data_IF_548971057853
#
_entry.id   IF_548971057853
#
_cell.length_a   1.000
_cell.length_b   1.000
_cell.length_c   1.000
_cell.angle_alpha   90.00
_cell.angle_beta   90.00
_cell.angle_gamma   90.00
#
_symmetry.space_group_name_H-M   'P 1'
#
loop_
_entity.id
_entity.type
_entity.pdbx_description
1 polymer ?
#
# COMPACT_ATOMS: atom_id res chain seq x y z
N UNK A 1 3.05 -0.75 -3.57
CA UNK A 1 2.79 0.71 -4.25
C UNK A 1 4.03 2.00 -3.63
N UNK A 2 4.57 1.92 -4.65
CA UNK A 2 6.03 2.96 -4.22
C UNK A 2 5.77 3.82 -5.62
N UNK A 3 6.23 5.12 -5.32
CA UNK A 3 6.58 6.42 -6.20
C UNK A 3 7.82 5.59 -7.06
N UNK A 4 8.73 4.96 -6.53
CA UNK A 4 10.06 4.56 -7.00
C UNK A 4 10.41 2.92 -6.72
N UNK A 5 9.53 2.09 -7.42
CA UNK A 5 9.85 0.69 -7.24
C UNK A 5 11.13 0.13 -7.12
N UNK A 6 11.96 0.72 -8.15
CA UNK A 6 13.49 -0.11 -8.14
C UNK A 6 13.73 0.34 -7.16
N UNK A 7 14.14 1.62 -6.80
CA UNK A 7 14.42 1.94 -4.91
C UNK A 7 14.24 0.87 -3.93
N UNK A 8 12.56 0.70 -3.79
CA UNK A 8 11.92 -0.08 -2.91
C UNK A 8 12.51 -1.29 -2.77
N UNK A 9 12.40 -2.30 -4.00
CA UNK A 9 13.24 -3.37 -4.67
C UNK A 9 14.52 -3.59 -4.15
N UNK A 10 15.62 -2.42 -3.72
CA UNK A 10 16.87 -2.58 -3.66
C UNK A 10 17.03 -2.26 -2.24
N UNK A 11 16.65 -1.48 -1.18
CA UNK A 11 16.41 -1.43 -0.02
C UNK A 11 15.93 -2.58 0.91
N UNK A 12 14.81 -3.40 0.03
CA UNK A 12 14.37 -4.99 0.48
C UNK A 12 15.34 -5.86 0.50
N UNK A 13 15.93 -5.71 -0.79
CA UNK A 13 17.03 -6.98 -0.76
C UNK A 13 18.39 -6.37 0.14
N UNK A 14 18.52 -5.10 0.51
CA UNK A 14 19.65 -5.21 1.68
C UNK A 14 19.48 -4.74 2.90
N UNK A 15 18.20 -5.35 3.22
CA UNK A 15 17.37 -5.36 4.53
C UNK A 15 18.09 -6.59 5.21
N UNK A 16 18.48 -6.93 6.35
CA UNK A 16 19.07 -7.87 6.57
C UNK A 16 17.96 -9.18 7.18
N UNK A 17 16.77 -8.72 7.56
CA UNK A 17 15.37 -9.20 7.96
C UNK A 17 14.00 -8.83 7.20
N UNK A 18 13.28 -9.95 6.98
CA UNK A 18 12.09 -8.66 5.93
C UNK A 18 10.69 -9.46 6.27
N UNK A 19 9.74 -8.72 7.53
CA UNK A 19 8.61 -9.36 7.71
C UNK A 19 7.65 -8.56 6.69
N UNK A 20 6.62 -9.52 5.71
CA UNK A 20 5.99 -9.28 4.96
C UNK A 20 4.45 -9.38 5.56
N UNK A 21 3.46 -8.52 6.15
CA UNK A 21 2.55 -8.67 6.46
C UNK A 21 1.09 -8.47 4.84
N UNK A 22 0.59 -9.57 4.69
CA UNK A 22 -0.01 -8.87 3.67
C UNK A 22 -1.40 -9.43 3.39
N UNK A 23 -2.34 -9.37 2.67
CA UNK A 23 -3.97 -10.27 2.57
C UNK A 23 -3.58 -10.94 1.55
N UNK A 24 -2.71 -11.06 0.65
CA UNK A 24 -2.27 -12.08 -0.65
C UNK A 24 -0.74 -11.90 -0.65
N UNK A 25 -0.98 -13.04 -1.44
CA UNK A 25 0.43 -14.05 -1.84
C UNK A 25 0.49 -13.70 -3.24
N UNK A 26 2.08 -13.17 -2.54
CA UNK A 26 2.52 -12.63 -4.37
C UNK A 26 3.71 -13.36 -4.94
N UNK A 27 4.17 -13.80 -6.05
CA UNK A 27 5.68 -14.10 -6.26
C UNK A 27 7.27 -13.11 -5.26
N UNK A 28 6.42 -11.97 -5.85
CA UNK A 28 7.89 -11.35 -5.04
C UNK A 28 7.88 -10.84 -3.79
N UNK A 29 6.52 -10.98 -3.27
CA UNK A 29 6.41 -11.24 -1.10
C UNK A 29 7.17 -12.52 -1.03
N UNK A 30 7.18 -13.99 -1.99
CA UNK A 30 7.90 -14.75 -1.45
C UNK A 30 9.00 -14.91 -1.63
N UNK A 31 9.54 -14.03 -2.79
CA UNK A 31 11.06 -13.76 -3.24
C UNK A 31 12.00 -12.94 -1.98
N UNK A 32 11.33 -12.19 -1.45
CA UNK A 32 11.38 -11.05 -0.50
C UNK A 32 11.16 -10.90 0.98
N UNK A 33 10.28 -11.80 1.56
CA UNK A 33 10.46 -11.76 2.84
C UNK A 33 10.72 -13.25 3.14
N UNK A 34 11.73 -12.97 4.43
CA UNK A 34 11.90 -13.67 5.17
C UNK A 34 11.28 -14.78 5.82
N UNK A 35 9.95 -14.06 6.34
CA UNK A 35 8.40 -14.04 7.24
C UNK A 35 7.20 -13.47 6.53
N UNK A 36 6.44 -14.23 6.72
CA UNK A 36 5.03 -13.78 5.29
C UNK A 36 3.86 -14.22 6.76
N UNK A 37 3.48 -13.21 7.64
CA UNK A 37 2.13 -13.21 8.38
C UNK A 37 0.95 -12.77 7.47
N UNK A 38 0.34 -13.73 7.67
CA UNK A 38 -1.74 -13.86 7.00
C UNK A 38 -1.75 -12.09 7.71
N UNK A 39 -2.28 -11.18 7.17
CA UNK A 39 -3.08 -10.29 7.58
C UNK A 39 -4.49 -10.05 6.76
N UNK A 40 -5.59 -10.10 7.83
CA UNK A 40 -7.01 -9.76 7.31
C UNK A 40 -7.38 -9.04 6.50
N UNK A 41 -7.95 -8.85 5.39
CA UNK A 41 -8.81 -8.26 4.47
C UNK A 41 -9.73 -7.09 5.31
N UNK A 42 -9.08 -5.90 4.57
CA UNK A 42 -10.44 -4.33 5.52
C UNK A 42 -11.95 -5.04 5.69
N UNK A 43 -12.38 -6.24 5.01
CA UNK A 43 -14.22 -6.25 5.14
C UNK A 43 -13.79 -7.60 6.33
N UNK A 44 -12.68 -8.24 6.64
CA UNK A 44 -12.62 -9.22 7.82
C UNK A 44 -12.06 -8.31 9.17
N UNK A 45 -11.35 -7.37 9.41
CA UNK A 45 -11.16 -6.31 10.12
C UNK A 45 -12.14 -5.11 11.02
N UNK A 46 -11.83 -4.81 11.76
CA UNK A 46 -12.61 -3.58 12.48
C UNK A 46 -11.00 -2.00 12.05
N UNK A 47 -12.16 -1.02 11.96
CA UNK A 47 -10.64 -0.31 12.04
C UNK A 47 -11.40 1.49 12.16
N UNK A 48 -10.28 2.30 11.36
CA UNK A 48 -10.90 4.30 11.56
C UNK A 48 -10.13 4.26 10.32
N UNK A 49 -10.75 4.62 9.52
CA UNK A 49 -10.12 5.75 8.27
C UNK A 49 -10.25 7.21 8.60
N UNK A 50 -9.25 8.13 8.20
CA UNK A 50 -9.48 9.38 8.40
C UNK A 50 -9.05 9.64 6.85
N UNK A 51 -10.30 10.77 6.53
CA UNK A 51 -10.45 11.31 4.74
C UNK A 51 -9.83 12.86 5.46
N UNK A 52 -9.54 13.06 4.08
CA UNK A 52 -8.78 14.50 3.66
C UNK A 52 -9.53 15.61 4.41
N UNK A 53 -10.64 15.41 5.02
CA UNK A 53 -11.40 15.96 5.44
C UNK A 53 -11.50 15.83 6.95
N UNK A 54 -10.29 15.22 7.49
CA UNK A 54 -9.74 14.81 8.65
C UNK A 54 -10.73 14.36 9.65
N UNK A 55 -12.15 13.68 9.11
CA UNK A 55 -13.08 12.69 9.50
C UNK A 55 -12.86 11.46 9.93
N UNK A 56 -12.69 11.24 11.33
CA UNK A 56 -13.08 10.26 11.55
C UNK A 56 -13.71 8.73 11.18
N UNK A 57 -13.37 8.17 10.64
CA UNK A 57 -14.93 7.00 10.26
C UNK A 57 -14.22 5.75 10.72
N UNK A 58 -15.45 5.35 11.74
CA UNK A 58 -15.06 3.70 12.11
C UNK A 58 -15.62 2.62 11.02
N UNK A 59 -15.22 1.60 11.01
CA UNK A 59 -15.90 0.39 10.70
C UNK A 59 -16.04 -0.91 11.23
N UNK A 60 -16.45 -1.63 10.95
CA UNK A 60 -16.46 -2.73 11.17
C UNK A 60 -16.61 -3.95 10.25
N UNK A 61 -16.08 -5.19 10.38
CA UNK A 61 -15.77 -5.94 9.25
C UNK A 61 -16.92 -6.75 9.59
N UNK A 62 -17.11 -7.33 8.28
CA UNK A 62 -18.39 -7.89 7.40
C UNK A 62 -18.46 -9.16 7.87
N UNK A 63 -17.49 -10.02 7.80
CA UNK A 63 -16.88 -11.38 8.15
C UNK A 63 -15.83 -11.74 8.84
N UNK A 64 -15.83 -13.01 9.19
CA UNK A 64 -14.60 -13.57 10.02
C UNK A 64 -13.46 -13.07 9.26
N UNK A 65 -12.08 -13.12 9.89
CA UNK A 65 -10.88 -13.47 8.88
C UNK A 65 -10.42 -15.00 8.42
N UNK A 66 -9.88 -15.01 7.66
CA UNK A 66 -10.23 -16.44 6.98
C UNK A 66 -8.77 -17.07 6.94
N UNK A 67 -8.93 -18.36 7.60
CA UNK A 67 -7.94 -19.50 7.90
C UNK A 67 -7.21 -18.79 9.17
N UNK A 68 -5.90 -19.02 8.49
CA UNK A 68 -4.64 -17.97 9.74
C UNK A 68 -4.46 -16.58 9.75
N UNK A 69 -5.45 -15.67 8.86
CA UNK A 69 -4.96 -14.71 9.04
C UNK A 69 -5.93 -13.49 9.84
N UNK A 70 -4.91 -12.83 10.20
CA UNK A 70 -5.08 -11.73 11.73
C UNK A 70 -5.43 -10.49 11.45
N UNK A 71 -6.17 -9.46 12.06
CA UNK A 71 -6.30 -8.19 11.77
C UNK A 71 -4.93 -7.30 11.96
N UNK A 72 -4.44 -6.64 11.05
CA UNK A 72 -2.88 -6.36 11.38
C UNK A 72 -2.48 -5.68 12.53
N UNK A 73 -3.73 -5.11 13.15
CA UNK A 73 -3.50 -4.33 14.03
C UNK A 73 -2.91 -5.48 15.58
N UNK A 74 -3.44 -6.44 15.34
CA UNK A 74 -3.64 -7.65 16.04
C UNK A 74 -2.18 -8.90 15.94
N UNK A 75 -1.60 -8.63 14.76
CA UNK A 75 0.05 -8.88 14.62
C UNK A 75 0.70 -8.13 14.81
N UNK A 76 0.76 -6.27 15.26
CA UNK A 76 1.76 -5.87 15.72
C UNK A 76 1.60 -5.85 16.94
N UNK A 77 0.80 -5.88 17.36
CA UNK A 77 0.27 -6.13 19.11
C UNK A 77 0.87 -7.16 19.55
N UNK A 78 1.00 -8.36 18.51
CA UNK A 78 1.44 -9.62 19.51
C UNK A 78 3.26 -9.55 19.26
N UNK A 79 3.67 -9.06 17.99
CA UNK A 79 4.85 -8.99 17.35
C UNK A 79 5.79 -7.57 18.86
N UNK A 80 4.95 -6.97 19.19
CA UNK A 80 5.31 -6.17 20.30
C UNK A 80 5.61 -6.50 21.15
N UNK A 81 4.28 -7.48 22.12
CA UNK A 81 4.43 -7.65 22.99
C UNK A 81 5.82 -8.77 23.06
N UNK A 82 5.60 -10.12 22.27
CA UNK A 82 7.07 -10.72 22.18
C UNK A 82 8.17 -10.05 22.10
N UNK A 83 8.33 -8.79 21.57
CA UNK A 83 9.83 -8.04 21.44
C UNK A 83 10.08 -6.90 23.19
N UNK A 84 8.91 -7.55 23.75
CA UNK A 84 9.11 -6.60 24.95
C UNK A 84 8.67 -5.52 25.06
N UNK A 85 7.96 -4.98 24.38
CA UNK A 85 8.04 -3.11 24.29
C UNK A 85 6.62 -3.10 25.03
N UNK A 86 6.56 -1.83 25.62
CA UNK A 86 5.85 -1.48 26.40
C UNK A 86 4.38 -0.46 25.55
N UNK A 87 3.12 -0.66 26.49
CA UNK A 87 2.24 -0.22 25.68
C UNK A 87 1.07 -0.72 24.61
N UNK A 88 1.36 -2.44 24.21
CA UNK A 88 1.30 -2.82 23.19
C UNK A 88 -0.47 -3.69 23.93
N UNK A 89 -0.90 -2.91 24.80
CA UNK A 89 -1.79 -4.07 25.88
C UNK A 89 -3.11 -4.11 25.28
N UNK A 90 -3.55 -3.50 23.89
CA UNK A 90 -5.13 -3.15 23.27
C UNK A 90 -5.80 -4.29 23.10
N UNK A 91 -7.12 -4.54 23.23
CA UNK A 91 -7.83 -5.16 23.53
C UNK A 91 -9.16 -5.36 22.01
N UNK A 92 -9.14 -3.73 21.97
CA UNK A 92 -9.36 -3.13 20.35
C UNK A 92 -8.76 -2.25 19.36
N UNK A 93 -9.30 -2.20 18.32
CA UNK A 93 -8.94 -1.14 16.80
C UNK A 93 -9.20 0.18 17.77
N UNK A 94 -10.23 0.01 18.38
CA UNK A 94 -10.60 1.48 19.27
C UNK A 94 -9.34 1.88 19.78
N UNK A 95 -9.06 1.28 20.71
CA UNK A 95 -7.98 1.23 21.42
C UNK A 95 -6.64 1.75 20.90
N UNK A 96 -6.41 1.29 19.74
CA UNK A 96 -5.42 2.10 18.98
C UNK A 96 -6.15 3.13 18.10
N UNK A 97 -7.07 3.38 17.72
CA UNK A 97 -7.47 4.69 17.23
C UNK A 97 -7.28 5.92 18.35
N UNK A 98 -7.68 5.27 19.96
CA UNK A 98 -7.59 6.23 20.73
C UNK A 98 -6.29 6.75 21.19
N UNK A 99 -5.17 6.24 21.01
CA UNK A 99 -3.63 6.47 21.32
C UNK A 99 -3.63 7.15 20.04
N UNK A 100 -3.97 6.67 19.05
CA UNK A 100 -3.37 7.41 17.58
C UNK A 100 -4.13 9.25 17.74
N UNK A 101 -5.45 8.97 18.44
CA UNK A 101 -6.24 10.71 17.90
C UNK A 101 -5.42 11.34 19.43
N UNK A 102 -4.59 10.64 20.50
CA UNK A 102 -4.01 11.77 21.54
C UNK A 102 -3.04 12.06 21.08
N UNK A 103 -2.19 11.20 20.55
CA UNK A 103 -0.47 11.66 19.85
C UNK A 103 -0.79 12.37 18.67
N UNK A 104 -2.04 12.21 17.91
CA UNK A 104 -1.88 13.99 16.73
C UNK A 104 -2.43 14.71 17.64
N UNK A 105 -3.16 14.95 18.51
CA UNK A 105 -3.44 15.98 19.39
C UNK A 105 -2.32 17.05 19.56
N UNK A 106 -0.94 16.38 20.20
CA UNK A 106 0.23 16.15 20.71
C UNK A 106 1.17 16.87 19.63
N UNK A 107 1.02 16.67 18.68
CA UNK A 107 1.94 17.07 17.03
C UNK A 107 1.56 18.07 16.73
N UNK A 108 2.48 19.10 16.91
CA UNK A 108 2.36 20.58 16.44
C UNK A 108 2.91 20.17 14.96
N UNK A 109 2.08 20.28 14.30
CA UNK A 109 2.50 19.81 12.67
C UNK A 109 3.22 21.12 12.25
N UNK A 110 4.60 21.09 12.07
CA UNK A 110 5.58 22.49 11.66
C UNK A 110 5.13 21.78 10.44
N UNK A 111 4.67 23.79 9.62
CA UNK A 111 3.77 23.90 8.77
C UNK A 111 5.13 23.94 6.92
N UNK A 112 5.73 22.91 7.43
CA UNK A 112 6.72 22.85 6.61
C UNK A 112 5.93 22.22 5.02
N UNK A 113 6.35 23.27 4.61
CA UNK A 113 5.59 22.91 2.74
C UNK A 113 6.23 21.57 2.47
N UNK A 114 5.14 21.20 1.60
CA UNK A 114 5.31 19.68 0.92
C UNK A 114 6.91 19.19 0.31
N UNK A 115 7.94 18.59 0.64
CA UNK A 115 9.18 18.94 -0.37
C UNK A 115 8.60 18.62 -2.05
N UNK A 116 8.30 20.16 -2.58
CA UNK A 116 8.20 20.07 -4.15
C UNK A 116 9.73 19.87 -4.80
N UNK A 117 10.03 18.57 -5.58
CA UNK A 117 11.48 18.70 -6.40
C UNK A 117 11.61 19.48 -6.69
N UNK A 118 12.62 20.13 -6.69
CA UNK A 118 12.95 21.40 -8.13
C UNK A 118 12.42 20.23 -9.24
N UNK A 119 11.92 21.31 -10.45
CA UNK A 119 11.30 20.88 -11.24
C UNK A 119 12.04 20.25 -12.15
N UNK A 120 11.33 18.52 -12.12
CA UNK A 120 11.29 17.24 -13.41
C UNK A 120 12.22 18.11 -14.60
N UNK A 121 13.38 18.08 -14.50
CA UNK A 121 14.38 18.44 -15.58
C UNK A 121 14.22 17.21 -16.54
N UNK A 122 12.82 17.53 -16.90
CA UNK A 122 11.98 16.59 -18.24
C UNK A 122 13.01 16.47 -19.66
N UNK A 123 13.97 16.55 -19.83
CA UNK A 123 15.02 16.30 -21.18
C UNK A 123 14.37 15.94 -21.57
N UNK A 124 13.06 14.61 -22.44
CA UNK A 124 12.92 14.24 -22.90
C UNK A 124 11.91 14.54 -24.43
N UNK A 125 11.92 14.18 -25.27
CA UNK A 125 11.82 14.42 -26.74
C UNK A 125 10.24 13.46 -27.10
N UNK A 126 9.76 12.56 -25.54
CA UNK A 126 8.84 11.89 -25.46
C UNK A 126 7.97 12.48 -24.18
N UNK A 127 6.73 12.58 -24.15
CA UNK A 127 5.99 12.66 -22.83
C UNK A 127 5.62 11.64 -22.95
N UNK A 128 5.19 10.63 -21.48
CA UNK A 128 4.31 9.86 -21.24
C UNK A 128 2.87 10.55 -20.78
N UNK A 129 1.75 10.07 -21.50
CA UNK A 129 0.88 10.12 -20.45
C UNK A 129 -0.08 8.76 -20.39
N UNK A 130 -0.36 8.49 -18.90
CA UNK A 130 -0.67 7.25 -18.13
C UNK A 130 -2.14 7.65 -17.91
N UNK A 131 -2.79 6.05 -18.11
CA UNK A 131 -4.33 6.39 -17.17
C UNK A 131 -4.29 5.42 -16.17
N UNK A 132 -4.97 5.45 -14.90
CA UNK A 132 -4.81 4.60 -14.26
C UNK A 132 -6.25 3.60 -14.63
N UNK A 133 -6.17 2.51 -14.86
CA UNK A 133 -7.08 1.85 -15.03
C UNK A 133 -8.11 1.76 -13.53
N UNK A 134 -9.24 1.97 -13.90
CA UNK A 134 -10.41 2.05 -12.53
C UNK A 134 -10.16 0.60 -11.81
N UNK A 135 -9.93 -0.88 -12.31
CA UNK A 135 -9.78 -1.90 -11.81
C UNK A 135 -8.08 -1.95 -10.99
N UNK A 136 -7.15 -1.36 -11.32
CA UNK A 136 -6.12 -1.28 -10.79
C UNK A 136 -5.69 -0.44 -9.35
N UNK A 137 -6.33 0.42 -9.84
CA UNK A 137 -6.74 1.86 -8.24
C UNK A 137 -6.88 1.08 -7.36
N UNK A 138 -7.68 0.35 -6.63
CA UNK A 138 -7.82 -0.74 -5.32
C UNK A 138 -6.72 -1.87 -5.30
N UNK A 139 -6.81 -2.27 -4.12
CA UNK A 139 -6.11 -3.60 -4.33
C UNK A 139 -6.69 -4.57 -4.21
N UNK A 140 -8.12 -4.81 -4.12
CA UNK A 140 -8.95 -5.97 -4.04
C UNK A 140 -9.57 -6.49 -5.65
N UNK A 141 -9.69 -5.03 -6.09
CA UNK A 141 -10.07 -5.37 -7.63
C UNK A 141 -8.93 -5.07 -8.60
N UNK A 142 -7.14 -5.54 -7.88
CA UNK A 142 -6.04 -5.40 -8.97
C UNK A 142 -5.78 -7.36 -8.58
N UNK A 143 -6.64 -8.14 -7.80
CA UNK A 143 -6.44 -9.45 -7.37
C UNK A 143 -7.46 -9.85 -8.15
N UNK A 144 -8.34 -9.41 -8.36
CA UNK A 144 -9.88 -9.98 -9.27
C UNK A 144 -9.02 -10.40 -10.77
N UNK A 145 -9.28 -11.79 -10.70
CA UNK A 145 -8.45 -12.04 -12.23
C UNK A 145 -9.67 -11.78 -13.24
N UNK A 146 -11.00 -11.70 -13.13
CA UNK A 146 -11.92 -11.48 -14.50
C UNK A 146 -11.96 -10.26 -14.31
N UNK A 147 -11.99 -9.10 -13.73
CA UNK A 147 -11.32 -7.66 -13.81
C UNK A 147 -10.29 -7.51 -14.58
N UNK A 148 -9.47 -8.28 -14.12
CA UNK A 148 -7.93 -7.97 -15.08
C UNK A 148 -7.71 -8.08 -16.56
N UNK A 149 -8.60 -9.12 -16.65
CA UNK A 149 -9.21 -9.60 -18.13
C UNK A 149 -10.24 -8.92 -18.87
N UNK A 150 -10.52 -7.59 -18.48
CA UNK A 150 -11.78 -6.83 -19.24
C UNK A 150 -10.28 -5.78 -20.32
N UNK A 151 -11.24 -5.68 -21.14
CA UNK A 151 -10.74 -5.02 -22.24
C UNK A 151 -9.97 -3.20 -21.80
N UNK A 152 -10.42 -2.26 -20.38
CA UNK A 152 -9.79 -1.42 -20.22
C UNK A 152 -8.51 -2.05 -19.72
N UNK A 153 -8.69 -2.77 -18.78
CA UNK A 153 -7.15 -3.25 -17.91
C UNK A 153 -6.25 -4.05 -19.15
N UNK A 154 -6.23 -4.29 -20.20
CA UNK A 154 -5.28 -4.92 -21.00
C UNK A 154 -4.84 -4.04 -21.38
N UNK A 155 -5.59 -2.76 -21.85
CA UNK A 155 -5.29 -1.78 -22.69
C UNK A 155 -4.03 -0.96 -22.24
N UNK A 156 -3.97 -1.09 -20.97
CA UNK A 156 -2.75 -0.35 -19.93
C UNK A 156 -1.04 -0.88 -20.58
N UNK A 157 -1.32 -2.26 -21.07
CA UNK A 157 -0.13 -3.58 -21.04
C UNK A 157 0.94 -2.83 -22.03
N UNK A 158 0.18 -2.19 -23.01
CA UNK A 158 0.77 -1.34 -24.44
C UNK A 158 0.80 -0.44 -24.19
N UNK A 159 1.88 0.18 -24.99
CA UNK A 159 2.22 1.50 -24.92
C UNK A 159 2.11 2.30 -26.34
N UNK A 160 1.15 3.24 -26.87
CA UNK A 160 0.98 3.85 -27.80
C UNK A 160 1.95 4.75 -28.27
N UNK A 161 2.07 5.17 -29.61
CA UNK A 161 3.46 5.79 -29.77
C UNK A 161 2.54 6.37 -31.41
N UNK A 162 2.93 7.42 -31.56
CA UNK A 162 2.59 7.92 -33.03
C UNK A 162 3.74 7.07 -34.03
N UNK A 163 3.48 6.63 -35.25
CA UNK A 163 4.30 5.63 -36.16
C UNK A 163 5.30 6.84 -36.43
N UNK A 164 5.59 7.74 -36.53
CA UNK A 164 6.63 8.90 -36.85
C UNK A 164 7.43 8.79 -36.16
N UNK A 165 6.86 8.71 -34.47
CA UNK A 165 7.87 9.18 -33.34
C UNK A 165 8.45 7.53 -33.20
N UNK A 166 7.96 6.76 -33.41
CA UNK A 166 8.07 5.05 -33.31
C UNK A 166 9.64 4.83 -34.36
N UNK A 167 9.24 5.33 -35.50
CA UNK A 167 9.88 5.86 -36.75
C UNK A 167 11.65 6.50 -36.18
N UNK A 168 11.43 7.32 -35.60
CA UNK A 168 12.44 8.07 -35.16
C UNK A 168 13.31 8.05 -33.92
N UNK A 169 12.63 6.77 -33.50
CA UNK A 169 13.59 5.85 -31.73
C UNK A 169 13.84 4.40 -31.97
N UNK A 170 13.21 4.17 -33.66
CA UNK A 170 13.75 2.88 -33.63
C UNK A 170 13.02 1.92 -33.27
N UNK A 171 11.71 2.04 -33.02
CA UNK A 171 10.65 1.57 -31.74
C UNK A 171 9.75 0.81 -33.19
#
# INVERSE_FOLDING_TARGET
DTAVPAIAKQALKRASFVVGLHSFDSEFLRQTADVILPMACFTETSGTFVGLDKQWQQFAGAVAPRGDSRPGWKILRVLGNLSHLQGFDYISSQDVADEVRQKQAEIHTDQTPPYIPDSLNLESDLMMISEVPMYRTDALLRHSEALQKTPETQRIQFARINRKEAAKHNL
#
